data_IF_829464083425
#
_entry.id   IF_829464083425
#
_cell.length_a   1.000
_cell.length_b   1.000
_cell.length_c   1.000
_cell.angle_alpha   90.00
_cell.angle_beta   90.00
_cell.angle_gamma   90.00
#
_symmetry.space_group_name_H-M   'P 1'
#
loop_
_entity.id
_entity.type
_entity.pdbx_description
1 polymer ?
#
# COMPACT_ATOMS: atom_id res chain seq x y z
N UNK A 1 20.32 -0.94 -38.18
CA UNK A 1 19.50 -1.08 -37.35
C UNK A 1 20.15 -2.81 -36.72
N UNK A 2 20.82 -2.86 -36.06
CA UNK A 2 20.86 -4.78 -35.50
C UNK A 2 19.98 -5.14 -33.72
N UNK A 3 19.01 -6.12 -34.55
CA UNK A 3 18.15 -6.65 -33.65
C UNK A 3 18.96 -7.38 -32.77
N UNK A 4 18.87 -7.74 -31.45
CA UNK A 4 19.56 -7.83 -30.46
C UNK A 4 18.30 -9.27 -30.00
N UNK A 5 18.83 -10.55 -30.00
CA UNK A 5 17.85 -11.60 -30.00
C UNK A 5 18.60 -12.25 -29.01
N UNK A 6 18.10 -13.46 -27.98
CA UNK A 6 18.42 -14.33 -27.05
C UNK A 6 18.83 -13.34 -25.72
N UNK A 7 17.75 -12.26 -25.55
CA UNK A 7 18.18 -11.34 -24.22
C UNK A 7 16.64 -11.73 -23.77
N UNK A 8 17.07 -12.23 -22.65
CA UNK A 8 15.91 -12.82 -21.95
C UNK A 8 15.38 -11.57 -21.02
N UNK A 9 14.00 -11.87 -20.01
CA UNK A 9 13.80 -10.74 -19.57
C UNK A 9 14.64 -10.16 -17.97
N UNK A 10 15.03 -9.00 -18.32
CA UNK A 10 16.42 -8.71 -17.76
C UNK A 10 15.47 -7.67 -16.43
N UNK A 11 15.96 -7.65 -15.14
CA UNK A 11 15.81 -6.63 -14.63
C UNK A 11 17.31 -6.15 -13.94
N UNK A 12 16.79 -4.80 -14.03
CA UNK A 12 17.58 -3.68 -13.10
C UNK A 12 17.22 -3.57 -11.22
N UNK A 13 18.42 -3.00 -10.42
CA UNK A 13 17.92 -2.87 -9.50
C UNK A 13 18.45 -1.61 -9.18
N UNK A 14 18.17 -0.17 -9.01
CA UNK A 14 18.20 0.97 -8.34
C UNK A 14 18.30 1.03 -7.05
N UNK A 15 19.64 1.62 -6.64
CA UNK A 15 19.57 1.66 -4.95
C UNK A 15 18.91 3.39 -5.04
N UNK A 16 17.73 2.90 -4.10
CA UNK A 16 17.08 4.85 -3.77
C UNK A 16 17.16 4.92 -2.51
N UNK A 17 18.54 5.74 -2.20
CA UNK A 17 19.21 5.62 -0.70
C UNK A 17 18.71 6.98 -0.31
N UNK A 18 18.17 8.01 -0.90
CA UNK A 18 17.84 9.47 -0.19
C UNK A 18 16.53 9.81 -0.68
N UNK A 19 15.88 9.05 -0.40
CA UNK A 19 13.67 8.84 -1.05
C UNK A 19 13.76 10.28 0.37
N UNK A 20 13.40 11.56 -0.77
CA UNK A 20 13.15 12.81 0.30
C UNK A 20 11.08 13.14 0.21
N UNK A 21 10.59 12.20 0.29
CA UNK A 21 9.20 12.87 0.01
C UNK A 21 8.69 11.97 1.47
N UNK A 22 8.51 13.51 2.38
CA UNK A 22 7.92 13.56 3.87
C UNK A 22 6.74 11.84 3.83
N UNK A 23 5.65 12.03 3.09
CA UNK A 23 4.96 11.34 3.01
C UNK A 23 5.35 9.71 2.84
N UNK A 24 6.81 9.61 2.53
CA UNK A 24 7.08 8.35 2.07
C UNK A 24 7.40 7.37 3.49
N UNK A 25 6.32 6.19 4.29
CA UNK A 25 7.42 5.80 4.98
C UNK A 25 7.57 4.21 4.63
N UNK A 26 8.13 3.40 5.38
CA UNK A 26 8.62 2.11 5.58
C UNK A 26 7.83 1.61 5.02
N UNK A 27 6.46 0.96 5.17
CA UNK A 27 5.52 0.48 4.87
C UNK A 27 5.19 0.40 3.66
N UNK A 28 4.99 2.09 3.43
CA UNK A 28 5.15 2.54 2.09
C UNK A 28 5.90 2.27 0.64
N UNK A 29 6.85 1.92 0.70
CA UNK A 29 8.36 1.73 0.31
C UNK A 29 8.40 0.08 -0.06
N UNK A 30 7.95 -0.72 1.12
CA UNK A 30 7.79 -2.28 0.80
C UNK A 30 6.58 -2.59 0.35
N UNK A 31 5.58 -1.79 0.11
CA UNK A 31 4.18 -2.11 -0.53
C UNK A 31 3.48 -3.13 0.97
N UNK A 32 3.52 -2.49 1.92
CA UNK A 32 2.65 -3.27 3.04
C UNK A 32 1.58 -2.57 2.95
N UNK A 33 1.67 -1.00 2.96
CA UNK A 33 0.41 -0.11 3.26
C UNK A 33 -0.46 -0.25 2.93
N UNK A 34 -1.19 -0.72 1.28
CA UNK A 34 -2.13 -1.15 0.95
C UNK A 34 -2.61 -1.98 1.67
N UNK A 35 -1.75 -3.35 2.42
CA UNK A 35 -2.28 -4.85 2.87
C UNK A 35 -2.87 -4.67 4.31
N UNK A 36 -2.77 -3.38 5.19
CA UNK A 36 -2.74 -2.74 6.25
C UNK A 36 -4.11 -2.38 6.04
N UNK A 37 -4.22 -1.14 5.11
CA UNK A 37 -5.49 -0.68 4.69
C UNK A 37 -6.69 -1.63 3.94
N UNK A 38 -6.19 -3.00 3.27
CA UNK A 38 -7.26 -4.19 3.10
C UNK A 38 -7.75 -4.77 4.73
N UNK A 39 -6.44 -4.69 5.54
CA UNK A 39 -6.50 -5.55 6.80
C UNK A 39 -7.86 -4.47 7.82
N UNK A 40 -7.54 -3.66 7.76
CA UNK A 40 -8.51 -2.38 8.79
C UNK A 40 -9.81 -2.44 8.05
N UNK A 41 -9.56 -2.43 6.75
CA UNK A 41 -10.85 -1.99 6.22
C UNK A 41 -11.69 -3.19 6.85
N UNK A 42 -11.23 -4.33 6.60
CA UNK A 42 -12.05 -5.57 6.49
C UNK A 42 -12.51 -6.27 7.73
N UNK A 43 -11.61 -5.79 8.72
CA UNK A 43 -11.53 -6.59 10.02
C UNK A 43 -11.28 -5.67 11.24
N UNK A 44 -10.85 -4.71 11.01
CA UNK A 44 -10.86 -3.92 12.15
C UNK A 44 -12.11 -3.23 12.31
N UNK A 45 -12.27 -3.28 14.02
CA UNK A 45 -13.21 -2.69 15.00
C UNK A 45 -13.47 -0.97 14.62
N UNK A 46 -14.64 -0.78 14.38
CA UNK A 46 -14.77 0.83 13.58
C UNK A 46 -15.70 1.42 15.98
N UNK A 47 -15.40 2.14 15.68
CA UNK A 47 -15.45 2.78 16.85
C UNK A 47 -15.81 4.55 16.41
N UNK A 48 -16.93 5.19 17.00
CA UNK A 48 -16.60 6.29 17.72
C UNK A 48 -15.78 7.31 18.41
N UNK A 49 -15.05 7.78 17.97
CA UNK A 49 -13.74 8.43 18.65
C UNK A 49 -14.15 9.30 19.87
N UNK A 50 -15.88 10.09 19.87
CA UNK A 50 -15.95 11.13 20.80
C UNK A 50 -17.02 10.06 21.51
N UNK A 51 -17.70 9.29 21.97
CA UNK A 51 -18.26 8.23 22.36
C UNK A 51 -18.25 6.68 22.81
N UNK A 52 -17.19 5.96 22.05
CA UNK A 52 -16.83 4.61 22.09
C UNK A 52 -17.58 3.67 20.95
N UNK A 53 -18.65 4.07 21.00
CA UNK A 53 -20.06 3.07 20.42
C UNK A 53 -19.76 2.67 18.99
N UNK A 54 -19.98 1.54 18.69
CA UNK A 54 -19.43 0.78 17.46
C UNK A 54 -20.26 1.37 16.24
N UNK A 55 -19.71 1.00 15.32
CA UNK A 55 -20.11 2.00 13.85
C UNK A 55 -20.82 1.07 12.73
N UNK A 56 -22.46 0.66 13.08
CA UNK A 56 -22.78 -0.20 11.82
C UNK A 56 -23.04 0.66 10.60
N UNK A 57 -22.77 -0.20 9.60
CA UNK A 57 -23.03 0.07 8.22
C UNK A 57 -24.56 0.49 7.78
N UNK A 58 -25.02 1.80 7.44
CA UNK A 58 -26.04 2.21 6.56
C UNK A 58 -26.24 1.18 5.75
N UNK A 59 -26.88 0.09 5.52
CA UNK A 59 -27.36 -0.22 4.29
C UNK A 59 -28.97 0.66 4.02
N UNK A 60 -28.52 0.96 2.71
CA UNK A 60 -30.00 1.68 1.88
C UNK A 60 -30.18 0.32 1.16
N UNK A 61 -31.10 0.11 1.38
CA UNK A 61 -32.56 -1.00 0.28
C UNK A 61 -32.12 -0.75 -1.20
#
# INVERSE_FOLDING_TARGET
MRSISGLGPTIALGQNLLNRNPNSIVASATGLLPLFKLLYARFGDRKCHVCGAYLSVLKED
#
